data_IF_907247942100
#
_entry.id   IF_907247942100
#
_cell.length_a   1.000
_cell.length_b   1.000
_cell.length_c   1.000
_cell.angle_alpha   90.00
_cell.angle_beta   90.00
_cell.angle_gamma   90.00
#
_symmetry.space_group_name_H-M   'P 1'
#
loop_
_entity.id
_entity.type
_entity.pdbx_description
1 polymer ?
#
# COMPACT_ATOMS: atom_id res chain seq x y z
N UNK A 1 -4.79 -5.85 0.00
CA UNK A 1 -4.01 -6.59 -0.81
C UNK A 1 -3.02 -6.15 -0.47
N UNK A 2 -1.57 -7.42 -0.38
CA UNK A 2 -0.31 -6.98 0.27
C UNK A 2 0.84 -7.53 -0.89
N UNK A 3 1.41 -6.67 -0.84
CA UNK A 3 2.80 -6.87 -2.20
C UNK A 3 3.80 -7.27 -1.36
N UNK A 4 4.52 -8.79 -0.98
CA UNK A 4 5.37 -8.49 -0.53
C UNK A 4 6.51 -9.36 -0.97
N UNK A 5 7.92 -9.53 -1.26
CA UNK A 5 8.64 -10.47 -1.94
C UNK A 5 8.99 -11.78 -1.38
N UNK A 6 9.09 -11.28 0.24
CA UNK A 6 9.49 -12.66 1.73
C UNK A 6 7.87 -13.18 1.45
N UNK A 7 7.47 -13.71 1.16
CA UNK A 7 6.44 -14.59 1.61
C UNK A 7 6.02 -15.06 3.26
N UNK A 8 7.24 -15.20 3.79
CA UNK A 8 6.69 -15.34 5.02
C UNK A 8 6.41 -13.69 5.84
N UNK A 9 6.52 -12.79 5.36
CA UNK A 9 6.63 -11.35 5.79
C UNK A 9 5.03 -11.34 5.16
N UNK A 10 5.14 -11.66 4.14
CA UNK A 10 3.25 -11.28 3.99
C UNK A 10 2.59 -11.97 4.45
N UNK A 11 2.90 -13.29 4.50
CA UNK A 11 2.12 -13.93 5.60
C UNK A 11 1.43 -13.36 7.24
N UNK A 12 3.01 -12.95 7.32
CA UNK A 12 2.70 -12.40 8.63
C UNK A 12 1.82 -10.97 8.77
N UNK A 13 2.05 -10.12 7.26
CA UNK A 13 1.01 -8.93 7.13
C UNK A 13 -0.25 -9.27 7.53
N UNK A 14 -0.60 -10.29 6.56
CA UNK A 14 -1.97 -10.78 6.02
C UNK A 14 -2.68 -11.18 7.50
N UNK A 15 -1.92 -12.19 8.31
CA UNK A 15 -2.14 -12.28 9.84
C UNK A 15 -2.36 -11.25 10.52
N UNK A 16 -1.91 -9.74 10.62
CA UNK A 16 -1.91 -8.72 11.33
C UNK A 16 -3.10 -7.86 10.65
N UNK A 17 -3.14 -8.02 9.32
CA UNK A 17 -4.44 -7.25 8.50
C UNK A 17 -5.74 -7.71 8.85
N UNK A 18 -5.63 -9.08 9.01
CA UNK A 18 -6.89 -9.84 9.52
C UNK A 18 -7.27 -9.71 10.74
N UNK A 19 -6.13 -9.53 11.48
CA UNK A 19 -6.52 -9.00 13.22
C UNK A 19 -7.29 -8.04 13.29
N UNK A 20 -6.70 -6.54 12.01
CA UNK A 20 -7.27 -5.11 12.39
C UNK A 20 -8.76 -5.44 11.70
N UNK A 21 -9.24 -6.74 11.66
CA UNK A 21 -10.54 -6.68 10.75
C UNK A 21 -10.72 -6.09 9.31
N UNK A 22 -10.15 -6.51 8.50
CA UNK A 22 -9.78 -6.04 7.33
C UNK A 22 -9.83 -7.48 6.44
N UNK A 23 -9.92 -7.41 5.20
CA UNK A 23 -10.26 -8.50 4.83
C UNK A 23 -8.99 -8.54 3.36
N UNK A 24 -8.40 -10.00 3.72
CA UNK A 24 -6.80 -9.61 2.94
C UNK A 24 -7.69 -10.59 1.34
N UNK A 25 -7.46 -9.34 -0.02
CA UNK A 25 -8.03 -9.74 -1.16
C UNK A 25 -7.29 -10.91 -1.64
N UNK A 26 -5.48 -10.21 -1.65
CA UNK A 26 -4.71 -11.49 -2.44
C UNK A 26 -3.12 -10.43 -1.62
N UNK A 27 -2.63 -11.65 -1.92
CA UNK A 27 -0.79 -11.38 -1.50
C UNK A 27 -0.15 -11.70 -2.43
N UNK A 28 0.21 -11.33 -2.97
CA UNK A 28 1.36 -10.88 -4.38
C UNK A 28 3.26 -10.89 -3.55
N UNK A 29 3.80 -11.27 -4.65
CA UNK A 29 5.01 -10.69 -4.44
C UNK A 29 5.81 -9.88 -5.31
N UNK A 30 5.37 -9.27 -6.26
CA UNK A 30 6.40 -8.58 -6.75
C UNK A 30 5.52 -7.15 -7.46
N UNK A 31 6.22 -6.10 -7.44
CA UNK A 31 5.20 -5.11 -8.21
C UNK A 31 4.76 -5.09 -9.14
N UNK A 32 5.23 -5.80 -9.90
CA UNK A 32 3.86 -5.77 -11.54
C UNK A 32 2.57 -6.96 -10.83
N UNK A 33 2.79 -8.05 -10.28
CA UNK A 33 1.91 -9.00 -9.68
C UNK A 33 0.68 -7.74 -9.17
N UNK A 34 1.38 -6.95 -8.07
CA UNK A 34 0.57 -6.04 -7.63
C UNK A 34 -0.44 -5.06 -8.20
N UNK A 35 0.57 -4.67 -9.55
CA UNK A 35 -0.10 -3.81 -10.38
C UNK A 35 -1.61 -4.78 -11.28
N UNK A 36 -1.12 -5.98 -11.37
CA UNK A 36 -1.84 -6.95 -11.81
C UNK A 36 -3.41 -7.12 -11.28
N UNK A 37 -2.97 -7.47 -10.17
CA UNK A 37 -3.82 -7.44 -8.58
C UNK A 37 -5.08 -6.49 -8.36
N UNK A 38 -4.38 -5.34 -8.39
CA UNK A 38 -5.14 -3.91 -8.01
C UNK A 38 -5.81 -3.52 -9.26
N UNK A 39 -5.66 -4.14 -10.60
CA UNK A 39 -6.62 -4.08 -11.80
C UNK A 39 -7.76 -4.50 -11.44
N UNK A 40 -7.28 -6.37 -10.90
CA UNK A 40 -8.66 -6.71 -10.49
C UNK A 40 -9.68 -7.19 -9.52
N UNK A 41 -8.95 -6.66 -8.26
CA UNK A 41 -9.70 -7.26 -7.50
C UNK A 41 -10.32 -5.13 -6.72
N UNK A 42 -9.44 -4.23 -7.13
CA UNK A 42 -9.70 -3.14 -6.94
C UNK A 42 -9.57 -2.69 -5.05
N UNK A 43 -8.52 -3.08 -4.52
CA UNK A 43 -8.86 -3.05 -3.00
C UNK A 43 -8.74 -1.67 -3.00
N UNK A 44 -9.59 -2.18 -1.23
CA UNK A 44 -9.57 -0.42 -0.44
C UNK A 44 -7.93 0.00 0.11
N UNK A 45 -7.13 -0.66 0.28
CA UNK A 45 -5.82 -0.59 0.68
C UNK A 45 -5.03 -1.46 -0.08
N UNK A 46 -3.45 -0.56 -0.13
CA UNK A 46 -2.45 -1.73 -0.38
C UNK A 46 -1.25 -1.60 0.11
N UNK A 47 -1.38 -2.33 1.18
CA UNK A 47 0.26 -2.34 1.84
C UNK A 47 1.40 -3.08 0.64
N UNK A 48 2.25 -2.57 0.45
CA UNK A 48 3.63 -2.46 -0.67
C UNK A 48 4.70 -2.36 0.16
N UNK A 49 5.62 -3.52 -0.09
CA UNK A 49 6.80 -3.21 0.56
C UNK A 49 7.56 -2.50 -0.58
N UNK A 50 8.57 -1.85 -0.09
CA UNK A 50 9.54 -1.18 -1.20
C UNK A 50 10.40 -1.96 -1.68
N UNK A 51 10.94 -3.14 -1.14
CA UNK A 51 12.10 -3.63 -1.83
C UNK A 51 11.46 -4.91 -2.16
N UNK A 52 11.35 -4.94 -3.52
CA UNK A 52 10.57 -6.19 -4.13
C UNK A 52 11.42 -6.16 -5.41
N UNK A 53 11.54 -7.65 -5.88
CA UNK A 53 12.47 -8.01 -7.40
C UNK A 53 11.73 -7.43 -8.55
N UNK A 54 12.38 -7.26 -9.08
CA UNK A 54 11.88 -6.85 -10.61
C UNK A 54 11.07 -5.14 -10.78
N UNK A 55 10.08 -4.77 -9.67
CA UNK A 55 9.56 -3.38 -9.56
C UNK A 55 9.52 -3.27 -8.22
N UNK A 56 10.49 -2.34 -7.83
CA UNK A 56 10.32 -1.44 -6.34
C UNK A 56 8.57 -1.21 -5.96
N UNK A 57 9.02 -1.06 -4.76
CA UNK A 57 6.80 -0.30 -4.45
C UNK A 57 6.63 0.86 -4.38
N UNK A 58 7.88 1.93 -4.47
CA UNK A 58 7.42 3.38 -5.09
C UNK A 58 6.74 3.13 -6.19
N UNK A 59 7.69 2.52 -7.32
CA UNK A 59 7.37 2.28 -8.58
C UNK A 59 6.04 1.74 -9.28
N UNK A 60 5.66 0.86 -8.67
CA UNK A 60 4.68 -0.08 -8.14
C UNK A 60 3.32 0.75 -8.07
N UNK A 61 3.58 1.72 -6.79
CA UNK A 61 2.56 2.72 -6.40
C UNK A 61 2.45 3.67 -7.33
N UNK A 62 3.49 4.51 -7.86
CA UNK A 62 3.36 5.30 -9.23
C UNK A 62 2.55 4.63 -10.34
N UNK A 63 2.66 3.67 -10.68
CA UNK A 63 1.89 2.88 -11.86
C UNK A 63 0.24 2.81 -11.22
N UNK A 64 0.24 2.54 -10.22
CA UNK A 64 -0.95 2.09 -9.27
C UNK A 64 -1.88 3.26 -9.56
N UNK A 65 -1.53 4.67 -8.93
CA UNK A 65 -2.10 6.02 -9.06
C UNK A 65 -2.11 6.35 -10.22
N UNK A 66 -1.43 5.93 -11.59
CA UNK A 66 -1.58 6.77 -12.79
C UNK A 66 -2.95 6.37 -13.35
N UNK A 67 -3.20 5.22 -12.91
CA UNK A 67 -4.49 4.71 -13.53
C UNK A 67 -5.38 4.53 -12.72
N UNK A 68 -5.76 5.03 -11.53
CA UNK A 68 -6.80 5.02 -10.55
C UNK A 68 -5.91 5.80 -9.14
N UNK A 69 -6.16 7.40 -9.45
CA UNK A 69 -5.96 8.44 -8.37
C UNK A 69 -6.37 7.79 -7.18
N UNK A 70 -7.17 7.57 -7.18
CA UNK A 70 -7.93 7.35 -5.89
C UNK A 70 -7.65 6.10 -5.08
N UNK A 71 -6.44 5.24 -5.51
CA UNK A 71 -6.08 4.06 -4.86
C UNK A 71 -4.96 4.95 -3.59
N UNK A 72 -5.32 3.85 -2.66
CA UNK A 72 -4.47 3.94 -1.26
C UNK A 72 -3.60 3.11 -1.44
N UNK A 73 -2.79 3.51 -1.14
CA UNK A 73 -1.00 2.67 -1.20
C UNK A 73 -0.37 3.13 0.29
N UNK A 74 -0.35 1.84 1.12
CA UNK A 74 0.51 2.23 2.37
C UNK A 74 2.49 1.24 1.92
N UNK A 75 3.04 2.15 2.04
CA UNK A 75 4.34 1.66 1.59
C UNK A 75 5.19 1.18 2.83
N UNK A 76 5.85 0.24 2.87
CA UNK A 76 6.42 -0.42 3.68
C UNK A 76 8.05 -0.83 3.78
N UNK A 77 8.99 -0.01 4.21
CA UNK A 77 10.25 -0.07 4.21
C UNK A 77 11.09 -0.23 5.70
N UNK A 78 12.17 -1.22 5.21
CA UNK A 78 12.91 -1.59 6.62
C UNK A 78 14.16 0.05 6.19
N UNK A 79 14.33 -0.08 5.10
CA UNK A 79 15.56 1.20 5.02
C UNK A 79 15.30 1.93 3.48
N UNK A 80 15.02 3.09 3.84
CA UNK A 80 15.37 3.19 2.07
C UNK A 80 15.27 5.15 2.32
N UNK A 81 15.37 5.82 1.13
CA UNK A 81 15.27 7.35 1.40
C UNK A 81 13.87 7.71 1.30
N UNK A 82 14.02 8.48 2.60
CA UNK A 82 12.76 8.87 2.88
C UNK A 82 12.03 10.33 1.79
N UNK A 83 13.08 10.61 1.06
CA UNK A 83 12.67 11.69 -0.01
C UNK A 83 11.74 10.72 -1.26
N UNK A 84 12.42 9.92 -1.60
CA UNK A 84 11.73 8.80 -2.30
C UNK A 84 10.08 8.22 -2.07
N UNK A 85 10.32 7.68 -1.14
CA UNK A 85 8.89 7.35 -0.37
C UNK A 85 8.09 8.58 -0.30
N UNK A 86 8.28 9.72 -0.01
CA UNK A 86 7.39 11.19 0.04
C UNK A 86 6.60 11.03 -0.95
N UNK A 87 7.93 11.31 -1.94
CA UNK A 87 6.97 11.36 -3.53
C UNK A 87 6.52 10.48 -4.23
N UNK A 88 6.59 9.65 -3.52
CA UNK A 88 5.69 8.07 -4.35
C UNK A 88 4.13 8.81 -4.33
N UNK A 89 3.43 9.45 -3.65
CA UNK A 89 1.77 9.53 -3.61
C UNK A 89 1.25 8.42 -2.77
N UNK A 90 2.13 7.64 -2.01
CA UNK A 90 1.37 7.00 -0.85
C UNK A 90 0.83 7.27 0.33
N UNK A 91 -0.34 7.09 0.30
CA UNK A 91 -0.90 7.97 1.73
C UNK A 91 -0.42 7.82 2.90
N UNK A 92 0.46 6.50 3.41
CA UNK A 92 1.30 6.20 4.66
C UNK A 92 2.92 5.88 4.60
N UNK A 93 3.91 5.66 5.36
CA UNK A 93 4.64 4.78 5.10
C UNK A 93 5.09 4.64 6.24
N UNK A 94 5.19 3.06 6.68
CA UNK A 94 5.21 2.38 7.86
C UNK A 94 6.88 1.71 7.92
N UNK A 95 7.64 1.78 8.87
CA UNK A 95 8.87 1.45 8.63
C UNK A 95 9.00 -0.25 9.17
N UNK A 96 9.74 -0.42 9.13
CA UNK A 96 9.71 -2.50 9.07
C UNK A 96 10.86 -2.19 10.87
N UNK A 97 10.87 -2.57 11.75
CA UNK A 97 9.69 -4.16 12.17
C UNK A 97 8.05 -3.42 11.98
N UNK A 98 7.08 -4.20 11.65
CA UNK A 98 5.84 -3.77 11.78
C UNK A 98 5.68 -3.72 12.83
N UNK A 99 4.87 -2.49 13.78
CA UNK A 99 4.15 -2.30 14.68
C UNK A 99 2.32 -2.90 14.69
N UNK A 100 1.86 -3.88 15.21
CA UNK A 100 0.59 -3.77 15.46
C UNK A 100 -0.06 -2.24 15.50
N UNK A 101 0.17 -1.93 16.61
CA UNK A 101 -0.39 -0.46 16.47
C UNK A 101 -0.45 0.86 15.58
N UNK A 102 0.85 0.76 14.78
CA UNK A 102 0.95 1.58 13.75
C UNK A 102 0.27 1.25 12.50
N UNK A 103 -0.02 -0.44 12.25
CA UNK A 103 -0.50 -0.61 10.69
C UNK A 103 -2.08 -0.38 11.28
N UNK A 104 -2.31 -1.17 12.72
CA UNK A 104 -3.81 -0.58 12.72
C UNK A 104 -3.94 0.85 12.51
N UNK A 105 -3.27 2.20 13.08
CA UNK A 105 -3.74 3.63 12.92
C UNK A 105 -3.78 3.37 11.56
N UNK A 106 -2.45 3.46 10.75
CA UNK A 106 -2.39 3.68 9.29
C UNK A 106 -3.40 3.16 8.77
N UNK A 107 -4.33 2.07 8.67
CA UNK A 107 -5.13 1.25 7.77
C UNK A 107 -6.33 2.36 8.16
N UNK A 108 -6.74 2.44 9.58
CA UNK A 108 -7.41 3.18 9.78
C UNK A 108 -8.07 4.67 9.15
N UNK A 109 -6.51 5.08 9.12
CA UNK A 109 -6.60 6.46 8.74
C UNK A 109 -6.98 6.38 7.02
N UNK A 110 -6.61 5.27 6.55
CA UNK A 110 -6.12 5.57 5.23
C UNK A 110 -7.65 4.99 4.58
N UNK A 111 -8.25 3.93 5.26
CA UNK A 111 -9.63 4.13 4.50
C UNK A 111 -11.02 5.26 5.10
N UNK A 112 -10.30 6.39 6.22
CA UNK A 112 -11.32 7.33 6.03
C UNK A 112 -10.80 8.56 5.35
N UNK A 113 -9.65 8.38 4.42
CA UNK A 113 -9.29 9.47 4.25
C UNK A 113 -9.88 9.48 2.74
N UNK A 114 -10.83 10.83 1.87
CA UNK A 114 -11.51 10.51 0.43
C UNK A 114 -10.45 9.96 -0.41
N UNK A 115 -10.74 9.74 -1.54
CA UNK A 115 -9.85 10.21 -2.39
C UNK A 115 -9.47 11.26 -2.80
N UNK A 116 -8.17 10.93 -3.12
CA UNK A 116 -7.47 12.29 -4.23
C UNK A 116 -7.62 12.32 -5.28
N UNK A 117 -8.73 13.25 -5.67
CA UNK A 117 -9.04 13.78 -6.58
C UNK A 117 -8.68 15.06 -7.28
N UNK A 118 -8.90 15.73 -7.92
CA UNK A 118 -9.12 17.22 -8.40
C UNK A 118 -10.09 17.23 -7.87
N UNK A 119 -9.97 18.49 -7.09
CA UNK A 119 -12.06 18.39 -6.73
C UNK A 119 -11.59 19.37 -6.71
N UNK A 120 -12.83 19.81 -7.80
CA UNK A 120 -13.03 21.04 -8.13
C UNK A 120 -13.75 21.44 -7.15
N UNK A 121 -13.08 22.15 -6.77
CA UNK A 121 -13.21 23.08 -5.71
C UNK A 121 -14.75 22.84 -5.42
N UNK A 122 -14.92 22.56 -5.30
CA UNK A 122 -15.73 22.53 -4.69
C UNK A 122 -16.09 23.15 -4.46
N UNK A 123 -16.02 23.38 -3.46
CA UNK A 123 -16.35 23.72 -3.00
C UNK A 123 -16.67 24.21 -2.63
N UNK A 124 -17.10 25.14 -2.90
CA UNK A 124 -16.89 25.59 -1.79
C UNK A 124 -17.79 25.79 -1.17
#
# INVERSE_FOLDING_TARGET
>A
MIADDQKAVGATLAALVCHCNHEVVAVVESGLEAIQAYNRHHPDVVLMDYWMSKLNGVTACRNILAKDPAARVILVSGVSPLTELSDSGAVAVLSKPIRLDRLEQALYDAVQQPPVWPEPAASP
#
